data_IF_101950738208
#
_entry.id   IF_101950738208
#
_cell.length_a   1.000
_cell.length_b   1.000
_cell.length_c   1.000
_cell.angle_alpha   90.00
_cell.angle_beta   90.00
_cell.angle_gamma   90.00
#
_symmetry.space_group_name_H-M   'P 1'
#
loop_
_entity.id
_entity.type
_entity.pdbx_description
1 polymer ?
#
# COMPACT_ATOMS: atom_id res chain seq x y z
N UNK A 1 0.11 18.87 16.12
CA UNK A 1 -0.02 17.62 15.44
C UNK A 1 -1.68 18.34 14.52
N UNK A 2 -2.34 18.80 14.65
CA UNK A 2 -3.55 19.48 13.61
C UNK A 2 -2.91 20.24 12.56
N UNK A 3 -2.02 21.48 13.37
CA UNK A 3 -1.19 21.68 11.97
C UNK A 3 -0.25 21.15 10.78
N UNK A 4 0.57 19.98 11.82
CA UNK A 4 0.98 18.42 10.46
C UNK A 4 0.20 18.11 10.15
N UNK A 5 -0.69 17.61 10.86
CA UNK A 5 -2.07 17.02 9.88
C UNK A 5 -2.46 17.79 8.44
N UNK A 6 -2.72 19.10 8.79
CA UNK A 6 -3.29 20.20 7.79
C UNK A 6 -2.39 20.33 6.80
N UNK A 7 -1.22 20.19 6.95
CA UNK A 7 -0.09 20.17 6.08
C UNK A 7 0.10 18.63 5.09
N UNK A 8 0.17 17.57 5.71
CA UNK A 8 0.17 16.63 5.26
C UNK A 8 -0.89 15.79 4.18
N UNK A 9 -2.02 16.70 4.93
CA UNK A 9 -3.16 16.06 4.29
C UNK A 9 -3.55 17.06 2.57
N UNK A 10 -2.89 17.99 2.58
CA UNK A 10 -2.97 19.02 1.43
C UNK A 10 -1.04 19.15 0.61
N UNK A 11 -0.82 17.84 0.64
CA UNK A 11 0.57 17.55 -0.14
C UNK A 11 1.32 18.66 0.51
N UNK A 12 1.87 19.36 1.26
CA UNK A 12 2.45 20.35 1.37
C UNK A 12 3.62 19.82 2.24
N UNK A 13 4.11 19.01 2.07
CA UNK A 13 5.77 18.69 2.62
C UNK A 13 6.35 18.65 3.10
N UNK A 14 6.61 19.96 2.15
CA UNK A 14 8.19 21.02 2.70
C UNK A 14 7.46 21.75 3.98
N UNK A 15 6.42 22.34 4.59
CA UNK A 15 5.40 22.92 5.43
C UNK A 15 5.44 21.85 6.47
N UNK A 16 5.12 20.41 5.92
CA UNK A 16 5.02 19.80 7.04
C UNK A 16 6.41 19.15 7.63
N UNK A 17 7.33 19.09 6.75
CA UNK A 17 8.60 18.79 7.20
C UNK A 17 9.59 19.71 8.35
N UNK A 18 9.08 21.11 7.72
CA UNK A 18 9.50 22.16 8.68
C UNK A 18 8.62 22.57 10.17
N UNK A 19 7.26 22.12 9.84
CA UNK A 19 6.14 22.66 10.76
C UNK A 19 7.12 21.23 12.27
N UNK A 20 7.40 19.87 11.46
CA UNK A 20 7.68 18.60 12.21
C UNK A 20 9.19 18.83 12.96
N UNK A 21 9.86 19.53 12.39
CA UNK A 21 11.40 19.51 12.88
C UNK A 21 11.21 21.12 14.20
N UNK A 22 10.46 21.80 14.08
CA UNK A 22 10.34 22.96 15.21
C UNK A 22 9.38 22.25 15.89
N UNK A 23 8.65 21.12 16.08
CA UNK A 23 8.16 20.30 17.20
C UNK A 23 9.11 20.03 18.73
N UNK A 24 8.82 20.64 19.77
CA UNK A 24 9.90 20.35 20.64
C UNK A 24 9.69 18.96 20.99
N UNK A 25 8.65 18.49 20.83
CA UNK A 25 8.31 16.88 21.30
C UNK A 25 7.40 16.43 20.28
N UNK A 26 7.70 15.18 19.65
CA UNK A 26 7.21 14.40 18.59
C UNK A 26 6.28 13.08 19.48
N UNK A 27 5.23 13.37 19.40
CA UNK A 27 4.69 12.19 19.70
C UNK A 27 3.94 10.80 18.67
N UNK A 28 3.59 9.77 18.46
CA UNK A 28 3.23 8.81 17.70
C UNK A 28 2.64 9.31 16.31
N UNK A 29 1.68 10.30 16.79
CA UNK A 29 0.61 10.61 15.66
C UNK A 29 2.00 11.57 14.90
N UNK A 30 2.38 12.35 15.21
CA UNK A 30 3.34 13.29 14.25
C UNK A 30 4.45 12.28 13.17
N UNK A 31 4.84 11.88 13.95
CA UNK A 31 6.05 10.65 13.18
C UNK A 31 5.39 9.55 12.43
N UNK A 32 3.95 9.09 12.49
CA UNK A 32 2.70 8.65 11.78
C UNK A 32 2.74 9.57 10.63
N UNK A 33 2.72 10.58 10.48
CA UNK A 33 2.14 11.25 9.53
C UNK A 33 2.86 11.81 8.93
N UNK A 34 4.10 11.79 9.27
CA UNK A 34 5.93 12.42 8.53
C UNK A 34 5.96 10.79 7.80
N UNK A 35 5.78 9.52 8.16
CA UNK A 35 5.94 8.27 7.59
C UNK A 35 4.90 8.48 6.00
N UNK A 36 3.92 8.48 6.70
CA UNK A 36 2.62 8.48 5.48
C UNK A 36 2.55 9.38 4.30
N UNK A 37 3.54 10.61 4.68
CA UNK A 37 3.55 11.61 3.86
C UNK A 37 4.50 11.19 2.84
N UNK A 38 5.51 11.07 3.61
CA UNK A 38 6.84 10.87 2.76
C UNK A 38 6.81 9.33 1.73
N UNK A 39 6.01 8.00 2.57
CA UNK A 39 6.07 7.35 1.56
C UNK A 39 4.72 7.31 0.25
N UNK A 40 3.89 8.15 0.66
CA UNK A 40 2.64 8.57 0.23
C UNK A 40 3.06 9.36 -1.39
N UNK A 41 4.46 10.37 -0.98
CA UNK A 41 4.94 11.22 -1.95
C UNK A 41 6.58 10.90 -3.00
N UNK A 42 6.54 9.12 -2.55
CA UNK A 42 7.35 8.61 -3.00
C UNK A 42 8.88 9.02 -3.00
N UNK A 43 9.34 9.58 -1.45
CA UNK A 43 10.10 9.89 -0.73
C UNK A 43 10.66 8.98 0.27
N UNK A 44 10.93 7.38 -0.75
CA UNK A 44 11.48 6.12 -0.05
C UNK A 44 12.30 6.31 0.74
N UNK A 45 13.88 6.86 0.64
CA UNK A 45 14.91 7.13 1.88
C UNK A 45 14.80 7.73 2.74
N UNK A 46 13.73 9.09 2.94
CA UNK A 46 13.02 9.87 3.94
C UNK A 46 11.97 8.59 4.63
N UNK A 47 11.16 7.72 4.22
CA UNK A 47 9.94 7.10 4.51
C UNK A 47 10.85 6.40 5.50
N UNK A 48 11.79 5.77 4.63
CA UNK A 48 12.83 4.46 5.41
C UNK A 48 13.61 4.86 6.87
N UNK A 49 14.32 6.37 6.60
CA UNK A 49 14.84 6.69 7.57
C UNK A 49 13.91 7.09 9.01
N UNK A 50 12.36 7.33 8.80
CA UNK A 50 11.41 7.81 9.71
C UNK A 50 11.39 6.73 10.39
N UNK A 51 10.89 5.66 9.75
CA UNK A 51 10.25 4.18 9.94
C UNK A 51 11.64 3.48 10.86
N UNK A 52 12.88 3.60 10.38
CA UNK A 52 13.80 3.04 11.39
C UNK A 52 13.74 3.96 12.74
N UNK A 53 13.62 5.25 12.96
CA UNK A 53 13.98 5.72 14.24
C UNK A 53 11.99 5.37 15.31
N UNK A 54 10.93 5.27 14.46
CA UNK A 54 9.67 4.73 15.22
C UNK A 54 9.74 3.05 15.23
N UNK A 55 10.64 2.08 15.07
CA UNK A 55 11.36 0.89 15.58
C UNK A 55 12.18 1.07 16.57
N UNK A 56 13.27 2.29 16.34
CA UNK A 56 14.34 2.58 17.57
C UNK A 56 13.93 2.57 18.82
N UNK A 57 12.28 3.23 18.18
CA UNK A 57 11.26 3.66 20.05
C UNK A 57 10.25 2.78 20.36
N UNK A 58 10.29 1.44 19.86
CA UNK A 58 9.25 0.71 20.13
C UNK A 58 8.09 0.83 19.84
N UNK A 59 7.52 2.22 18.89
CA UNK A 59 5.91 2.36 18.85
C UNK A 59 5.63 2.05 17.67
N UNK A 60 6.07 0.81 16.94
CA UNK A 60 5.45 0.91 15.38
C UNK A 60 3.93 0.34 15.67
N UNK A 61 3.19 0.96 15.04
CA UNK A 61 1.80 0.30 14.78
C UNK A 61 1.44 0.20 13.19
N UNK A 62 0.32 -0.56 12.87
CA UNK A 62 -0.63 -0.57 11.79
C UNK A 62 -0.14 0.20 10.97
N UNK A 63 -0.06 1.04 11.04
CA UNK A 63 -0.15 2.57 10.19
C UNK A 63 1.46 2.64 9.91
N UNK A 64 2.02 2.71 10.97
CA UNK A 64 3.53 2.65 10.34
C UNK A 64 3.88 1.74 9.69
N UNK A 65 3.50 0.43 9.48
CA UNK A 65 3.47 -1.13 8.48
C UNK A 65 3.24 -0.62 7.23
N UNK A 66 1.99 0.24 7.29
CA UNK A 66 1.13 0.16 5.80
C UNK A 66 2.21 1.26 4.95
N UNK A 67 2.45 2.28 5.65
CA UNK A 67 3.14 3.37 5.50
C UNK A 67 4.40 2.84 4.42
N UNK A 68 5.61 2.01 5.17
CA UNK A 68 6.36 1.46 4.79
C UNK A 68 6.13 0.76 3.69
N UNK A 69 5.21 0.07 3.40
CA UNK A 69 4.96 -1.31 2.32
C UNK A 69 4.38 -0.12 1.05
N UNK A 70 3.92 0.78 1.25
CA UNK A 70 3.63 2.00 0.35
C UNK A 70 4.83 2.31 -0.19
N UNK A 71 5.81 2.98 0.70
CA UNK A 71 7.29 3.21 0.12
C UNK A 71 7.99 1.80 -0.56
N UNK A 72 8.10 0.94 0.01
CA UNK A 72 8.45 -0.45 -0.82
C UNK A 72 7.79 -0.47 -2.10
N UNK A 73 6.69 -0.26 -2.24
CA UNK A 73 5.74 -0.09 -3.24
C UNK A 73 6.34 0.62 -4.46
N UNK A 74 6.53 1.86 -4.16
CA UNK A 74 7.14 2.91 -5.08
C UNK A 74 8.65 2.23 -5.71
N UNK A 75 9.47 1.83 -4.85
CA UNK A 75 10.64 1.83 -4.96
C UNK A 75 10.78 0.21 -5.87
N UNK A 76 9.53 -0.61 -5.91
CA UNK A 76 9.77 -2.03 -6.21
C UNK A 76 10.77 -2.86 -5.14
N UNK A 77 10.57 -2.35 -4.26
CA UNK A 77 11.40 -3.18 -3.39
C UNK A 77 10.57 -4.42 -2.54
N UNK A 78 10.70 -5.62 -3.47
CA UNK A 78 9.94 -6.91 -2.76
C UNK A 78 10.52 -7.71 -1.37
N UNK A 79 11.73 -7.47 -1.29
CA UNK A 79 12.39 -7.88 -0.35
C UNK A 79 11.78 -7.64 0.89
N UNK A 80 12.20 -6.03 1.30
CA UNK A 80 11.80 -5.13 2.21
C UNK A 80 10.19 -5.28 2.52
N UNK A 81 9.58 -4.85 1.66
CA UNK A 81 8.65 -5.54 1.70
C UNK A 81 7.92 -6.92 2.38
N UNK A 82 8.16 -7.98 1.99
CA UNK A 82 8.30 -9.17 2.25
C UNK A 82 8.40 -9.00 3.83
N UNK A 83 9.53 -8.82 4.10
CA UNK A 83 10.76 -8.74 4.98
C UNK A 83 9.92 -7.87 6.27
N UNK A 84 9.35 -6.85 5.97
CA UNK A 84 8.27 -5.87 6.76
C UNK A 84 6.92 -6.56 7.36
N UNK A 85 6.12 -7.11 5.92
CA UNK A 85 4.95 -7.72 6.14
C UNK A 85 4.95 -8.91 7.55
N UNK A 86 6.04 -9.44 7.20
CA UNK A 86 6.23 -10.48 8.44
C UNK A 86 6.79 -10.19 9.70
N UNK A 87 7.45 -9.63 9.70
CA UNK A 87 7.95 -8.64 11.13
C UNK A 87 6.93 -8.46 11.93
N UNK A 88 5.52 -7.66 10.96
CA UNK A 88 4.58 -7.00 12.23
C UNK A 88 4.02 -8.28 12.34
N UNK A 89 3.90 -9.64 12.76
CA UNK A 89 3.20 -10.49 13.25
C UNK A 89 4.15 -11.17 13.67
N UNK A 90 5.83 -11.45 13.62
CA UNK A 90 7.00 -12.16 14.23
C UNK A 90 7.04 -11.21 15.44
N UNK A 91 7.82 -10.11 15.19
CA UNK A 91 8.44 -9.46 16.19
C UNK A 91 7.36 -8.24 16.83
N UNK A 92 6.59 -7.67 16.07
CA UNK A 92 5.28 -6.46 16.61
C UNK A 92 4.41 -7.34 17.30
N UNK A 93 3.86 -9.04 17.08
CA UNK A 93 2.56 -8.92 17.21
C UNK A 93 1.67 -8.42 16.95
N UNK A 94 1.64 -8.03 15.31
CA UNK A 94 0.27 -7.05 14.82
C UNK A 94 -0.48 -7.93 14.04
N UNK A 95 -1.75 -7.92 13.44
CA UNK A 95 -2.36 -8.45 12.38
C UNK A 95 -2.61 -7.87 11.47
N UNK A 96 -2.01 -8.21 10.57
CA UNK A 96 -1.54 -7.62 9.23
C UNK A 96 -3.48 -7.61 8.90
N UNK A 97 -4.01 -6.29 8.35
CA UNK A 97 -5.40 -5.70 7.67
C UNK A 97 -5.30 -5.86 6.40
N UNK A 98 -6.65 -5.96 5.61
CA UNK A 98 -6.51 -6.19 3.97
C UNK A 98 -5.96 -5.13 3.48
N UNK A 99 -5.85 -3.51 3.94
CA UNK A 99 -4.72 -2.63 3.05
C UNK A 99 -3.36 -2.93 3.22
N UNK A 100 -3.21 -3.73 4.40
CA UNK A 100 -1.49 -4.11 3.72
C UNK A 100 -1.26 -5.38 3.09
N UNK A 101 -2.40 -6.63 2.83
CA UNK A 101 -2.33 -7.37 1.90
C UNK A 101 -2.43 -6.84 0.21
N UNK A 102 -3.52 -5.34 0.08
CA UNK A 102 -3.83 -4.58 -1.02
C UNK A 102 -2.38 -4.02 -1.41
N UNK A 103 -1.45 -3.56 -0.13
CA UNK A 103 -0.43 -2.79 -1.10
C UNK A 103 0.68 -4.33 -1.56
N UNK A 104 0.73 -5.36 -0.60
CA UNK A 104 1.68 -6.28 -1.23
C UNK A 104 1.15 -7.10 -2.24
N UNK A 105 -0.18 -7.00 -2.54
CA UNK A 105 -0.57 -7.52 -4.20
C UNK A 105 -0.12 -6.68 -5.19
N UNK A 106 -0.72 -5.16 -4.81
CA UNK A 106 -0.17 -4.24 -5.50
C UNK A 106 1.34 -3.89 -6.20
N UNK A 107 2.09 -4.24 -4.87
CA UNK A 107 3.80 -4.48 -5.49
C UNK A 107 3.89 -5.65 -6.31
N UNK A 108 3.78 -6.94 -5.60
CA UNK A 108 3.33 -8.20 -6.64
C UNK A 108 3.33 -7.51 -8.16
N UNK A 109 2.31 -7.29 -8.22
CA UNK A 109 1.67 -7.14 -9.71
C UNK A 109 2.28 -5.88 -10.82
N UNK A 110 2.84 -4.44 -10.01
CA UNK A 110 3.81 -3.63 -10.62
C UNK A 110 5.28 -4.47 -10.80
N UNK A 111 5.67 -5.11 -9.65
CA UNK A 111 6.71 -5.58 -10.07
C UNK A 111 6.52 -6.88 -11.03
N UNK A 112 5.65 -7.40 -11.53
CA UNK A 112 5.18 -8.32 -12.55
C UNK A 112 5.17 -9.84 -12.20
N UNK A 113 5.02 -10.06 -10.66
CA UNK A 113 4.86 -11.30 -10.28
C UNK A 113 3.45 -11.51 -10.38
N UNK A 114 2.96 -12.10 -11.31
CA UNK A 114 1.53 -11.58 -11.48
C UNK A 114 0.42 -12.83 -10.60
N UNK A 115 1.34 -14.10 -10.56
CA UNK A 115 0.72 -15.28 -10.30
C UNK A 115 0.83 -15.22 -8.87
N UNK A 116 1.73 -14.63 -8.05
CA UNK A 116 2.32 -14.73 -6.97
C UNK A 116 0.99 -13.15 -6.01
N UNK A 117 0.75 -12.55 -6.61
CA UNK A 117 -0.28 -11.24 -6.60
C UNK A 117 -1.48 -11.90 -6.48
N UNK A 118 -1.90 -12.64 -7.52
CA UNK A 118 -3.43 -13.56 -8.16
C UNK A 118 -3.67 -14.51 -6.69
N UNK A 119 -2.54 -15.32 -6.44
CA UNK A 119 -2.01 -16.42 -5.16
C UNK A 119 -2.46 -15.91 -3.74
N UNK A 120 -1.82 -14.83 -3.63
CA UNK A 120 -2.38 -13.54 -2.79
C UNK A 120 -3.63 -13.30 -2.29
N UNK A 121 -4.23 -12.79 -3.50
CA UNK A 121 -5.75 -12.51 -3.38
C UNK A 121 -6.79 -13.28 -3.18
N UNK A 122 -6.19 -14.83 -3.96
CA UNK A 122 -7.06 -15.60 -3.39
C UNK A 122 -7.00 -16.15 -1.89
N UNK A 123 -6.00 -16.01 -1.32
CA UNK A 123 -5.49 -16.98 0.04
C UNK A 123 -5.24 -15.89 1.20
N UNK A 124 -5.69 -14.43 1.11
CA UNK A 124 -5.79 -13.70 2.36
C UNK A 124 -7.10 -14.19 3.23
N UNK A 125 -6.99 -13.39 4.24
CA UNK A 125 -7.85 -14.05 5.33
C UNK A 125 -9.28 -12.98 4.87
N UNK A 126 -9.68 -12.04 4.01
CA UNK A 126 -10.23 -10.77 3.91
C UNK A 126 -11.10 -11.08 2.40
N UNK A 127 -12.02 -10.84 2.29
CA UNK A 127 -13.00 -11.08 1.51
C UNK A 127 -12.47 -9.58 -0.51
N UNK A 128 -11.93 -10.19 -1.38
CA UNK A 128 -11.47 -9.41 -2.22
C UNK A 128 -12.71 -9.18 -2.58
N UNK A 129 -12.70 -7.69 -3.46
CA UNK A 129 -13.61 -6.82 -3.76
C UNK A 129 -13.69 -6.42 -5.54
N UNK A 130 -14.54 -5.69 -6.16
CA UNK A 130 -13.88 -5.44 -7.34
C UNK A 130 -12.83 -4.68 -7.73
N UNK A 131 -13.01 -3.85 -6.70
CA UNK A 131 -11.56 -2.60 -7.04
C UNK A 131 -10.47 -3.22 -6.80
N UNK A 132 -9.78 -4.49 -5.97
CA UNK A 132 -8.98 -5.10 -5.87
C UNK A 132 -8.92 -6.00 -7.22
N UNK A 133 -9.76 -6.43 -7.70
CA UNK A 133 -9.34 -7.04 -9.34
C UNK A 133 -9.15 -6.12 -10.24
N UNK A 134 -10.03 -4.90 -10.23
CA UNK A 134 -9.65 -3.92 -11.07
C UNK A 134 -8.56 -2.81 -11.11
N UNK A 135 -7.94 -2.86 -10.21
CA UNK A 135 -6.27 -2.66 -9.57
C UNK A 135 -5.52 -3.92 -10.49
N UNK A 136 -5.52 -5.23 -10.10
CA UNK A 136 -4.90 -6.43 -10.42
C UNK A 136 -5.22 -6.50 -12.14
N UNK A 137 -6.30 -6.27 -12.59
CA UNK A 137 -6.25 -6.31 -14.29
C UNK A 137 -5.56 -5.43 -14.89
N UNK A 138 -5.31 -3.56 -14.07
CA UNK A 138 -4.43 -3.08 -14.77
C UNK A 138 -2.78 -3.39 -14.81
N UNK A 139 -2.68 -3.88 -14.05
CA UNK A 139 -1.05 -4.28 -13.86
C UNK A 139 -1.09 -5.88 -14.62
N UNK A 140 -2.02 -6.93 -15.07
CA UNK A 140 -1.80 -7.73 -16.00
C UNK A 140 -2.03 -6.94 -17.70
N UNK A 141 -2.62 -5.96 -18.21
CA UNK A 141 -2.60 -5.03 -19.12
C UNK A 141 -1.61 -4.46 -19.27
N UNK A 142 -0.72 -3.93 -18.40
CA UNK A 142 0.33 -3.48 -18.20
C UNK A 142 1.99 -4.35 -18.60
N UNK A 143 1.44 -5.91 -17.80
CA UNK A 143 2.52 -6.81 -18.37
C UNK A 143 1.63 -7.63 -19.41
N UNK A 144 1.04 -7.43 -20.74
CA UNK A 144 0.85 -8.64 -21.30
C UNK A 144 0.27 -9.88 -20.92
N UNK A 145 -0.53 -9.83 -19.42
CA UNK A 145 -0.59 -11.80 -19.40
C UNK A 145 -1.94 -11.21 -19.42
N UNK A 146 -1.92 -12.16 -20.67
CA UNK A 146 -3.85 -11.92 -21.34
C UNK A 146 -4.76 -13.05 -20.24
N UNK A 147 -3.61 -13.83 -19.83
CA UNK A 147 -5.18 -15.36 -19.04
C UNK A 147 -4.98 -14.90 -17.74
N UNK A 148 -3.78 -13.60 -16.82
CA UNK A 148 -4.73 -13.32 -15.85
C UNK A 148 -5.77 -12.10 -15.73
N UNK A 149 -5.60 -11.41 -17.07
CA UNK A 149 -6.43 -10.15 -17.01
C UNK A 149 -7.24 -10.52 -17.33
N UNK A 150 -8.10 -11.48 -18.28
CA UNK A 150 -9.11 -12.68 -18.77
C UNK A 150 -9.88 -12.77 -17.15
N UNK A 151 -9.14 -13.58 -16.45
CA UNK A 151 -9.71 -13.97 -15.09
C UNK A 151 -10.26 -12.81 -14.18
N UNK A 152 -9.52 -11.87 -14.26
CA UNK A 152 -9.08 -10.73 -13.22
C UNK A 152 -10.74 -9.74 -13.68
N UNK A 153 -11.22 -9.43 -14.89
CA UNK A 153 -12.22 -8.87 -15.52
C UNK A 153 -13.27 -9.86 -15.10
N UNK A 154 -13.49 -10.67 -15.58
CA UNK A 154 -14.43 -12.09 -15.18
C UNK A 154 -14.68 -11.50 -13.94
N UNK A 155 -14.18 -11.66 -13.01
CA UNK A 155 -14.01 -11.73 -11.10
C UNK A 155 -14.89 -10.52 -10.70
N UNK A 156 -14.20 -8.92 -11.86
CA UNK A 156 -15.12 -7.80 -11.67
C UNK A 156 -16.49 -7.78 -12.08
N UNK A 157 -16.67 -8.15 -12.82
CA UNK A 157 -18.35 -8.58 -13.79
C UNK A 157 -19.42 -9.30 -12.60
N UNK A 158 -18.42 -10.40 -12.17
CA UNK A 158 -19.46 -11.15 -11.08
C UNK A 158 -19.99 -10.41 -10.48
N UNK A 159 -19.01 -9.52 -9.60
CA UNK A 159 -18.73 -8.78 -8.46
C UNK A 159 -20.01 -7.20 -8.83
N UNK A 160 -19.28 -6.83 -10.33
CA UNK A 160 -20.32 -5.60 -10.27
C UNK A 160 -21.55 -5.96 -11.14
N UNK A 161 -22.36 -7.37 -10.89
CA UNK A 161 -23.22 -7.51 -11.40
C UNK A 161 -24.46 -7.04 -11.16
N UNK A 162 -24.55 -6.09 -10.67
CA UNK A 162 -25.88 -5.07 -10.30
C UNK A 162 -25.87 -3.44 -11.08
N UNK A 163 -24.43 -3.57 -11.73
CA UNK A 163 -24.02 -2.42 -12.93
C UNK A 163 -23.87 -2.67 -14.24
N UNK A 164 -24.40 -2.39 -15.07
CA UNK A 164 -23.97 -2.81 -16.50
C UNK A 164 -23.24 -2.24 -17.14
N UNK A 165 -22.22 -1.33 -16.62
CA UNK A 165 -20.53 -0.86 -16.96
C UNK A 165 -19.73 -2.25 -17.19
N UNK A 166 -20.00 -3.02 -16.66
CA UNK A 166 -19.33 -4.66 -16.99
C UNK A 166 -18.76 -4.78 -18.22
N UNK A 167 -19.57 -4.71 -19.23
CA UNK A 167 -19.80 -5.09 -20.48
C UNK A 167 -18.12 -3.89 -21.09
N UNK A 168 -18.06 -2.96 -20.93
CA UNK A 168 -17.26 -2.20 -21.59
C UNK A 168 -15.67 -1.88 -21.17
N UNK A 169 -15.33 -2.95 -19.87
CA UNK A 169 -14.28 -3.04 -19.67
C UNK A 169 -13.60 -4.10 -20.31
N UNK A 170 -14.02 -5.45 -20.86
CA UNK A 170 -13.65 -6.58 -21.56
C UNK A 170 -13.33 -5.65 -23.19
N UNK A 171 -14.65 -4.53 -23.50
CA UNK A 171 -13.95 -4.41 -24.89
C UNK A 171 -12.52 -3.37 -25.43
N UNK A 172 -12.14 -3.51 -24.65
CA UNK A 172 -10.27 -2.90 -24.42
C UNK A 172 -9.27 -3.67 -23.97
N UNK A 173 -9.72 -5.20 -23.99
CA UNK A 173 -8.79 -6.27 -23.28
C UNK A 173 -7.70 -6.36 -24.88
#
# INVERSE_FOLDING_TARGET
NSMLAAYTQNGHLIRACHFFWEMPQHDFVSWNSMLATYAQNGHVVEAKAIFNRIKLLNHCDDVCFLSILIASSHDGDLYTARSHFVSMSMDFRLQQTKQHYTCMVDLLARAGHLNEARELMLTMPYLTDSVDWKCFLGACRSHSDIRGGGHAAQRTLEMDSNNGSAYSLLANI
#
